data_IF_461044051956
#
_entry.id   IF_461044051956
#
_cell.length_a   1.000
_cell.length_b   1.000
_cell.length_c   1.000
_cell.angle_alpha   90.00
_cell.angle_beta   90.00
_cell.angle_gamma   90.00
#
_symmetry.space_group_name_H-M   'P 1'
#
loop_
_entity.id
_entity.type
_entity.pdbx_description
1 polymer ?
#
# COMPACT_ATOMS: atom_id res chain seq x y z
N UNK A 1 7.50 -17.57 -7.86
CA UNK A 1 6.54 -16.68 -8.46
C UNK A 1 6.66 -16.78 -9.93
N UNK A 2 5.65 -17.58 -10.85
CA UNK A 2 5.30 -17.72 -12.01
C UNK A 2 4.02 -17.58 -12.52
N UNK A 3 3.19 -16.99 -11.42
CA UNK A 3 1.96 -16.86 -11.39
C UNK A 3 0.75 -15.53 -11.68
N UNK A 4 1.90 -14.75 -11.91
CA UNK A 4 1.69 -13.12 -12.41
C UNK A 4 1.80 -12.66 -13.66
N UNK A 5 2.56 -13.20 -14.17
CA UNK A 5 3.10 -12.84 -16.08
C UNK A 5 1.91 -12.77 -16.78
N UNK A 6 0.83 -13.05 -16.77
CA UNK A 6 -0.19 -13.12 -17.81
C UNK A 6 -1.22 -12.93 -17.43
N UNK A 7 -1.69 -11.85 -16.68
CA UNK A 7 -2.90 -10.94 -16.10
C UNK A 7 -2.69 -9.69 -16.74
N UNK A 8 -4.09 -9.84 -17.40
CA UNK A 8 -4.67 -8.28 -18.50
C UNK A 8 -4.73 -7.16 -17.43
N UNK A 9 -4.49 -6.44 -17.30
CA UNK A 9 -4.99 -5.07 -16.70
C UNK A 9 -6.37 -4.79 -15.91
N UNK A 10 -7.32 -5.18 -16.82
CA UNK A 10 -8.36 -5.45 -16.01
C UNK A 10 -9.01 -6.32 -15.33
N UNK A 11 -8.11 -7.84 -15.48
CA UNK A 11 -8.24 -8.82 -14.57
C UNK A 11 -7.33 -8.77 -13.36
N UNK A 12 -6.06 -7.59 -13.46
CA UNK A 12 -5.54 -7.36 -12.48
C UNK A 12 -5.81 -6.78 -11.05
N UNK A 13 -6.93 -5.72 -12.03
CA UNK A 13 -7.61 -4.75 -11.17
C UNK A 13 -9.08 -5.48 -10.66
N UNK A 14 -9.10 -7.13 -11.35
CA UNK A 14 -10.53 -7.50 -10.76
C UNK A 14 -9.97 -8.38 -9.65
N UNK A 15 -8.18 -8.61 -9.84
CA UNK A 15 -7.99 -9.67 -8.80
C UNK A 15 -7.50 -8.81 -7.20
N UNK A 16 -7.15 -7.46 -7.72
CA UNK A 16 -7.13 -6.25 -6.61
C UNK A 16 -8.04 -5.55 -6.00
N UNK A 17 -9.13 -6.32 -6.68
CA UNK A 17 -10.66 -5.65 -6.39
C UNK A 17 -10.65 -6.83 -5.51
N UNK A 18 -11.03 -8.16 -5.76
CA UNK A 18 -11.41 -9.43 -5.01
C UNK A 18 -10.08 -9.90 -4.03
N UNK A 19 -9.33 -8.92 -3.99
CA UNK A 19 -8.23 -9.43 -2.86
C UNK A 19 -8.45 -8.35 -2.12
N UNK A 20 -9.15 -7.29 -2.39
CA UNK A 20 -10.27 -6.03 -1.55
C UNK A 20 -11.15 -6.51 -1.19
N UNK A 21 -11.80 -7.14 -1.78
CA UNK A 21 -13.43 -7.94 -1.40
C UNK A 21 -13.07 -9.05 -0.31
N UNK A 22 -11.78 -9.77 -0.62
CA UNK A 22 -11.26 -10.63 0.63
C UNK A 22 -10.75 -9.95 1.81
N UNK A 23 -10.81 -8.65 1.80
CA UNK A 23 -10.08 -8.05 2.53
C UNK A 23 -11.39 -7.57 3.32
N UNK A 24 -12.52 -7.09 2.93
CA UNK A 24 -13.84 -6.38 3.23
C UNK A 24 -14.26 -7.11 3.77
N UNK A 25 -14.24 -8.66 3.57
CA UNK A 25 -14.94 -9.99 4.45
C UNK A 25 -14.20 -9.85 5.34
N UNK A 26 -13.19 -9.49 5.95
CA UNK A 26 -12.04 -9.27 6.68
C UNK A 26 -12.15 -7.87 8.12
N UNK A 27 -13.36 -6.98 7.35
CA UNK A 27 -13.74 -5.52 8.36
C UNK A 27 -12.48 -4.15 7.99
N UNK A 28 -12.05 -4.46 6.92
CA UNK A 28 -11.24 -3.34 6.88
C UNK A 28 -11.60 -1.96 5.32
N UNK A 29 -11.47 -0.78 5.87
CA UNK A 29 -12.13 0.13 5.05
C UNK A 29 -11.76 0.27 3.40
N UNK A 30 -12.83 0.74 2.09
CA UNK A 30 -12.05 1.31 1.26
C UNK A 30 -11.18 1.90 0.83
N UNK A 31 -10.26 1.83 0.35
CA UNK A 31 -9.55 2.24 -0.69
C UNK A 31 -9.50 4.11 -0.45
N UNK A 32 -8.91 4.71 0.23
CA UNK A 32 -9.09 6.24 0.89
C UNK A 32 -9.35 7.50 -0.34
N UNK A 33 -8.33 7.21 -1.24
CA UNK A 33 -8.50 8.13 -2.40
C UNK A 33 -8.08 7.43 -3.56
N UNK A 34 -8.16 7.62 -5.00
CA UNK A 34 -7.91 7.19 -6.47
C UNK A 34 -7.81 8.51 -7.22
N UNK A 35 -6.60 9.10 -7.53
CA UNK A 35 -6.50 9.78 -8.64
C UNK A 35 -5.87 9.71 -9.46
N UNK A 36 -6.13 9.64 -10.88
CA UNK A 36 -5.82 9.74 -11.74
C UNK A 36 -5.39 11.05 -13.33
N UNK A 37 -4.16 11.25 -13.12
CA UNK A 37 -3.77 12.35 -14.45
C UNK A 37 -2.95 11.84 -15.93
N UNK A 38 -3.30 11.99 -16.78
CA UNK A 38 -3.08 11.76 -18.28
C UNK A 38 -2.63 9.64 -18.00
N UNK A 39 -1.34 9.65 -18.11
CA UNK A 39 -1.22 8.39 -17.97
C UNK A 39 -0.18 7.59 -16.67
N UNK A 40 -0.52 8.47 -15.02
CA UNK A 40 -0.47 8.46 -14.12
C UNK A 40 -1.25 8.17 -13.88
N UNK A 41 -1.18 7.22 -12.29
CA UNK A 41 -2.98 7.56 -11.29
C UNK A 41 -1.89 6.86 -10.17
N UNK A 42 -2.67 7.81 -9.06
CA UNK A 42 -2.02 7.75 -7.13
C UNK A 42 -3.11 7.25 -6.31
N UNK A 43 -2.77 6.11 -5.64
CA UNK A 43 -3.58 5.38 -4.80
C UNK A 43 -3.29 5.88 -3.41
N UNK A 44 -3.99 6.06 -2.62
CA UNK A 44 -4.04 5.76 -0.96
C UNK A 44 -4.96 5.14 -0.32
N UNK A 45 -4.76 4.42 0.70
CA UNK A 45 -5.59 3.32 1.69
C UNK A 45 -5.42 3.46 3.43
N UNK A 46 -6.12 3.40 3.75
CA UNK A 46 -5.93 2.91 5.05
C UNK A 46 -6.43 1.78 5.50
N UNK A 47 -5.34 1.24 6.13
CA UNK A 47 -5.97 -0.40 6.67
C UNK A 47 -5.52 -1.02 8.18
N UNK A 48 -6.61 -1.41 8.44
CA UNK A 48 -6.48 -2.01 10.31
C UNK A 48 -5.48 -3.25 9.66
N UNK A 49 -4.48 -3.51 10.91
CA UNK A 49 -3.74 -4.76 11.60
C UNK A 49 -3.53 -4.64 12.60
N UNK A 50 -4.22 -6.62 12.98
CA UNK A 50 -3.81 -6.41 14.45
C UNK A 50 -2.86 -6.44 15.44
N UNK A 51 -1.60 -6.61 14.56
CA UNK A 51 -0.64 -6.74 14.91
C UNK A 51 0.51 -4.99 14.93
N UNK A 52 -0.20 -4.12 13.58
CA UNK A 52 0.69 -2.96 13.59
C UNK A 52 0.01 -1.95 13.60
N UNK A 53 -1.25 -1.99 13.62
CA UNK A 53 -2.32 -0.75 14.47
C UNK A 53 -2.35 -0.13 12.76
N UNK A 54 -3.23 0.92 12.47
CA UNK A 54 -3.56 1.68 11.52
C UNK A 54 -2.42 1.72 10.68
N UNK A 55 -2.48 1.39 9.36
CA UNK A 55 -1.16 1.15 8.49
C UNK A 55 -2.00 2.26 7.28
N UNK A 56 -0.97 3.27 6.66
CA UNK A 56 -1.34 3.70 5.20
C UNK A 56 -0.12 3.20 3.87
N UNK A 57 -1.12 2.79 3.03
CA UNK A 57 -0.49 2.33 1.74
C UNK A 57 -1.20 3.74 0.53
N UNK A 58 0.34 3.81 -0.36
CA UNK A 58 0.17 4.71 -1.11
C UNK A 58 1.06 3.96 -1.90
N UNK A 59 0.43 4.22 -3.56
CA UNK A 59 0.96 3.83 -4.67
C UNK A 59 0.84 4.04 -5.89
N UNK A 60 1.75 4.22 -6.71
CA UNK A 60 1.80 4.91 -8.36
C UNK A 60 1.99 4.00 -9.46
N UNK A 61 0.64 3.98 -10.12
CA UNK A 61 0.74 3.22 -11.64
C UNK A 61 1.11 4.69 -12.64
N UNK A 62 1.35 4.25 -13.76
CA UNK A 62 1.94 4.47 -15.27
C UNK A 62 0.97 3.53 -16.24
N UNK A 63 0.56 4.25 -17.10
CA UNK A 63 0.00 3.68 -18.21
C UNK A 63 0.91 3.41 -18.98
N UNK A 64 1.28 1.77 -19.79
CA UNK A 64 2.14 1.47 -20.62
C UNK A 64 1.47 0.05 -21.58
N UNK A 65 1.71 1.27 -22.92
CA UNK A 65 0.89 0.42 -24.07
C UNK A 65 -0.52 0.13 -23.63
N UNK A 66 -1.52 0.76 -23.52
CA UNK A 66 -2.61 0.76 -22.76
C UNK A 66 -2.70 0.21 -21.57
N UNK A 67 -2.13 -0.76 -20.59
CA UNK A 67 -2.37 -1.53 -19.14
C UNK A 67 -1.57 -0.30 -18.40
N UNK A 68 -2.35 -0.36 -17.06
CA UNK A 68 -2.01 0.08 -15.57
C UNK A 68 -0.85 -0.39 -15.27
N UNK A 69 0.25 -0.30 -14.63
CA UNK A 69 1.57 -1.08 -14.13
C UNK A 69 1.41 0.01 -13.02
N UNK A 70 1.51 -0.83 -11.63
CA UNK A 70 2.66 -0.56 -10.65
C UNK A 70 4.15 0.09 -10.71
N UNK A 71 4.20 1.47 -10.68
CA UNK A 71 6.06 1.81 -10.52
C UNK A 71 6.11 1.64 -8.92
N UNK A 72 5.62 2.39 -7.84
CA UNK A 72 5.80 2.38 -6.71
C UNK A 72 4.48 1.70 -5.34
N UNK A 73 4.91 1.03 -4.72
CA UNK A 73 3.98 0.76 -3.61
C UNK A 73 4.53 0.82 -1.86
N UNK A 74 4.50 1.90 -1.26
CA UNK A 74 5.06 1.72 0.13
C UNK A 74 3.76 2.39 1.18
N UNK A 75 3.89 0.83 2.25
CA UNK A 75 3.09 0.87 3.18
C UNK A 75 3.99 1.35 4.39
N UNK A 76 3.18 2.22 5.03
CA UNK A 76 3.79 2.87 6.58
C UNK A 76 3.00 2.64 7.42
N UNK A 77 3.67 2.62 9.07
CA UNK A 77 2.67 2.59 9.90
C UNK A 77 2.83 4.37 10.54
N UNK A 78 2.24 4.85 10.40
CA UNK A 78 1.66 6.22 10.98
C UNK A 78 2.12 6.51 12.38
N UNK A 79 3.00 7.42 12.85
CA UNK A 79 3.10 7.39 14.46
C UNK A 79 3.01 8.51 14.67
N UNK A 80 2.02 8.37 15.43
CA UNK A 80 1.53 9.72 16.73
C UNK A 80 2.17 10.57 17.12
N UNK A 81 1.97 11.76 16.90
CA UNK A 81 2.81 13.16 17.13
C UNK A 81 3.35 12.91 18.63
N UNK A 82 2.51 12.26 19.00
CA UNK A 82 2.90 12.27 21.20
C UNK A 82 3.93 11.49 21.24
N UNK A 83 3.61 10.17 20.37
CA UNK A 83 5.05 9.38 20.48
C UNK A 83 6.15 9.29 19.65
N UNK A 84 5.96 10.20 18.76
CA UNK A 84 7.19 10.32 17.72
C UNK A 84 8.74 10.63 18.09
N UNK A 85 8.86 11.03 19.40
CA UNK A 85 10.28 10.74 20.21
C UNK A 85 10.78 9.86 20.77
N UNK A 86 10.40 9.59 21.29
CA UNK A 86 10.20 7.71 21.70
C UNK A 86 10.63 6.88 20.73
N UNK A 87 9.79 6.49 19.56
CA UNK A 87 10.10 5.89 18.81
C UNK A 87 11.18 6.02 17.65
N UNK A 88 11.54 7.52 17.70
CA UNK A 88 12.88 8.38 16.58
C UNK A 88 14.05 7.25 17.80
N UNK A 89 14.35 7.62 19.10
CA UNK A 89 14.81 7.29 20.22
C UNK A 89 15.24 5.43 20.14
N UNK A 90 14.37 4.78 19.57
CA UNK A 90 14.14 3.35 19.60
C UNK A 90 15.10 3.17 18.32
N UNK A 91 14.31 3.60 17.35
CA UNK A 91 15.01 3.59 15.91
C UNK A 91 16.74 3.97 16.11
N UNK A 92 17.37 4.92 16.74
CA UNK A 92 18.37 5.32 16.67
C UNK A 92 19.49 3.87 17.10
N UNK A 93 18.86 3.81 18.47
CA UNK A 93 19.15 2.51 19.12
C UNK A 93 19.39 1.22 18.64
N UNK A 94 18.37 0.92 17.83
CA UNK A 94 18.21 0.13 16.81
C UNK A 94 19.31 0.10 15.82
N UNK A 95 19.42 0.76 15.22
CA UNK A 95 20.53 1.58 14.03
C UNK A 95 21.88 1.69 13.81
N UNK A 96 22.25 2.09 15.55
CA UNK A 96 23.82 2.28 15.90
C UNK A 96 24.45 0.58 16.12
N UNK A 97 24.47 -0.63 15.77
CA UNK A 97 24.65 -1.56 15.53
C UNK A 97 24.21 -2.52 14.49
N UNK A 98 24.76 -2.36 13.05
CA UNK A 98 24.30 -2.62 12.27
C UNK A 98 24.30 -4.15 12.49
N UNK A 99 23.38 -5.21 12.45
CA UNK A 99 23.89 -6.98 12.37
C UNK A 99 24.33 -7.13 10.99
#
# INVERSE_FOLDING_TARGET
MKAFQNIDGFKLIMIFMALILLILLLNTPPVSNFVTAQNTAWLGERLMNEKYGECRGTGVLIKVKGDWKFTQYNLVIPIPNDIAQDVVKMIREATKNPK
#
